data_IF_989278850818
#
_entry.id   IF_989278850818
#
_cell.length_a   1.000
_cell.length_b   1.000
_cell.length_c   1.000
_cell.angle_alpha   90.00
_cell.angle_beta   90.00
_cell.angle_gamma   90.00
#
_symmetry.space_group_name_H-M   'P 1'
#
loop_
_entity.id
_entity.type
_entity.pdbx_description
1 polymer ?
#
# COMPACT_ATOMS: atom_id res chain seq x y z
N UNK A 1 36.16 -10.95 1.08
CA UNK A 1 36.63 -10.47 -0.04
C UNK A 1 34.79 -10.22 -0.31
N UNK A 2 34.73 -8.80 0.11
CA UNK A 2 33.16 -8.47 -0.49
C UNK A 2 32.90 -8.39 -1.74
N UNK A 3 32.28 -9.05 -2.72
CA UNK A 3 31.90 -8.48 -4.24
C UNK A 3 31.11 -6.40 -3.93
N UNK A 4 32.02 -5.70 -4.54
CA UNK A 4 31.57 -4.34 -4.98
C UNK A 4 30.27 -4.60 -5.36
N UNK A 5 28.59 -4.58 -5.22
CA UNK A 5 27.78 -4.18 -5.92
C UNK A 5 27.91 -3.09 -6.95
N UNK A 6 28.41 -2.98 -7.77
CA UNK A 6 28.23 -1.98 -9.07
C UNK A 6 26.65 -1.29 -8.36
N UNK A 7 26.52 0.13 -8.16
CA UNK A 7 25.44 1.09 -8.22
C UNK A 7 25.18 0.85 -9.66
N UNK A 8 24.67 0.25 -10.57
CA UNK A 8 23.76 -0.13 -11.44
C UNK A 8 22.73 1.00 -10.88
N UNK A 9 22.90 2.29 -10.79
CA UNK A 9 21.79 3.35 -11.67
C UNK A 9 21.16 2.66 -12.39
N UNK A 10 20.07 2.12 -12.26
CA UNK A 10 18.89 1.53 -13.43
C UNK A 10 18.24 2.97 -13.68
N UNK A 11 19.28 3.73 -14.41
CA UNK A 11 18.12 4.37 -15.63
C UNK A 11 17.51 3.43 -15.60
N UNK A 12 15.85 3.79 -15.41
CA UNK A 12 14.47 3.33 -15.80
C UNK A 12 14.84 4.39 -17.26
N UNK A 13 14.86 3.00 -17.90
CA UNK A 13 14.89 2.98 -19.66
C UNK A 13 13.66 3.10 -19.88
N UNK A 14 13.07 4.22 -19.56
CA UNK A 14 11.63 4.12 -20.46
C UNK A 14 11.78 4.17 -21.58
N UNK A 15 11.99 2.99 -22.10
CA UNK A 15 12.20 2.63 -23.80
C UNK A 15 10.99 3.18 -24.17
N UNK A 16 11.94 3.80 -25.53
CA UNK A 16 10.83 5.00 -26.40
C UNK A 16 9.34 4.88 -27.01
N UNK A 17 8.26 4.71 -25.97
CA UNK A 17 7.36 4.95 -26.06
C UNK A 17 7.03 6.70 -26.03
N UNK A 18 7.95 7.33 -25.32
CA UNK A 18 8.06 8.47 -25.46
C UNK A 18 8.67 9.23 -26.84
N UNK A 19 8.90 8.68 -27.77
CA UNK A 19 9.57 9.06 -29.17
C UNK A 19 7.90 9.32 -29.77
N UNK A 20 7.06 9.23 -29.50
CA UNK A 20 5.52 9.64 -29.93
C UNK A 20 4.83 10.81 -28.84
N UNK A 21 5.10 10.80 -27.46
CA UNK A 21 4.43 11.58 -26.94
C UNK A 21 5.45 13.52 -27.45
N UNK A 22 4.09 14.22 -27.27
CA UNK A 22 4.83 15.18 -28.11
C UNK A 22 5.19 16.17 -26.32
N UNK A 23 4.31 16.06 -25.36
CA UNK A 23 4.58 16.57 -23.77
C UNK A 23 4.92 15.34 -23.20
N UNK A 24 5.95 15.64 -22.11
CA UNK A 24 5.24 14.85 -20.81
C UNK A 24 6.20 15.67 -19.97
N UNK A 25 5.16 15.30 -18.54
CA UNK A 25 5.87 15.66 -16.91
C UNK A 25 6.70 14.84 -16.12
N UNK A 26 7.38 14.97 -15.75
CA UNK A 26 8.29 14.19 -14.71
C UNK A 26 8.44 14.93 -13.29
N UNK A 27 7.88 14.42 -12.52
CA UNK A 27 8.45 14.60 -10.95
C UNK A 27 9.16 13.70 -10.40
N UNK A 28 10.25 13.63 -9.57
CA UNK A 28 10.96 12.81 -8.49
C UNK A 28 10.74 13.38 -7.58
N UNK A 29 11.13 13.04 -6.01
CA UNK A 29 11.08 12.81 -4.93
C UNK A 29 12.14 11.81 -4.60
N UNK A 30 13.08 12.45 -4.10
CA UNK A 30 13.86 11.49 -3.10
C UNK A 30 13.68 11.72 -1.20
N UNK A 31 14.21 10.90 -1.12
CA UNK A 31 14.27 10.86 0.56
C UNK A 31 15.32 9.83 1.23
N UNK A 32 15.89 10.51 2.33
CA UNK A 32 16.60 9.93 2.79
C UNK A 32 16.66 9.57 4.36
N UNK A 33 16.32 8.91 5.18
CA UNK A 33 16.46 9.14 6.93
C UNK A 33 17.81 8.38 7.34
N UNK A 34 18.09 8.90 8.30
CA UNK A 34 18.67 7.91 9.24
C UNK A 34 17.67 7.57 10.77
N UNK A 35 17.56 6.83 10.94
CA UNK A 35 17.18 5.79 11.86
C UNK A 35 17.54 5.50 12.92
N UNK A 36 17.37 5.35 13.75
CA UNK A 36 18.16 4.37 15.05
C UNK A 36 16.54 3.76 16.19
N UNK A 37 16.92 2.16 16.64
CA UNK A 37 15.52 2.34 16.89
C UNK A 37 15.89 0.25 17.27
N UNK A 38 15.36 -0.21 18.61
CA UNK A 38 15.02 -1.28 19.25
C UNK A 38 14.17 -2.02 18.45
N UNK A 39 14.56 -3.19 17.78
CA UNK A 39 13.11 -4.34 17.44
C UNK A 39 13.10 -4.86 18.83
N UNK A 40 11.93 -5.64 18.51
CA UNK A 40 11.52 -6.62 19.70
C UNK A 40 12.17 -8.12 19.23
N UNK A 41 12.72 -8.40 20.41
CA UNK A 41 13.81 -9.36 20.71
C UNK A 41 12.38 -10.74 21.21
N UNK A 42 12.00 -11.66 20.49
CA UNK A 42 11.43 -12.85 20.84
C UNK A 42 12.59 -13.62 22.05
N UNK A 43 12.49 -14.10 23.18
CA UNK A 43 13.20 -14.96 24.13
C UNK A 43 12.14 -15.95 24.55
N UNK A 44 13.08 -16.87 25.31
CA UNK A 44 12.43 -17.90 26.32
C UNK A 44 12.80 -17.85 27.40
N UNK A 45 12.10 -18.43 28.56
CA UNK A 45 12.54 -18.19 30.17
C UNK A 45 11.86 -19.99 30.21
N UNK A 46 12.33 -20.88 31.11
CA UNK A 46 12.26 -22.07 31.24
C UNK A 46 11.26 -21.88 32.74
N UNK A 47 9.65 -22.55 32.29
CA UNK A 47 8.58 -22.38 33.37
C UNK A 47 8.86 -22.41 34.68
N UNK A 48 9.84 -22.95 35.30
CA UNK A 48 10.18 -23.24 36.59
C UNK A 48 10.83 -21.87 36.94
N UNK A 49 11.51 -20.67 36.16
CA UNK A 49 11.37 -19.66 36.44
C UNK A 49 10.69 -18.43 36.22
N UNK A 50 9.46 -18.61 35.99
CA UNK A 50 8.02 -17.82 35.47
C UNK A 50 8.09 -17.77 37.30
N UNK A 51 7.35 -16.46 37.28
CA UNK A 51 7.06 -15.52 38.55
C UNK A 51 5.72 -15.28 38.33
N UNK A 52 4.61 -15.26 39.35
CA UNK A 52 3.26 -14.61 39.11
C UNK A 52 3.21 -13.24 40.08
N UNK A 53 2.85 -12.04 39.21
CA UNK A 53 2.87 -10.71 39.39
C UNK A 53 1.65 -10.73 40.34
N UNK A 54 1.24 -9.25 41.10
CA UNK A 54 0.01 -9.17 41.99
C UNK A 54 -1.03 -9.36 41.23
N UNK A 55 -1.23 -9.15 40.48
CA UNK A 55 -2.53 -9.40 39.28
C UNK A 55 -3.10 -10.71 38.77
N UNK A 56 -2.23 -11.64 38.96
CA UNK A 56 -2.20 -12.80 38.40
C UNK A 56 -1.95 -13.33 37.28
N UNK A 57 -0.86 -12.24 36.74
CA UNK A 57 -0.46 -12.46 35.20
C UNK A 57 1.01 -13.13 35.53
N UNK A 58 1.32 -13.82 34.39
CA UNK A 58 2.42 -14.59 34.58
C UNK A 58 3.96 -13.70 33.87
N UNK A 59 5.20 -13.38 34.71
CA UNK A 59 5.93 -12.47 33.74
C UNK A 59 7.43 -12.67 33.96
N UNK A 60 8.50 -12.69 33.67
CA UNK A 60 10.10 -12.89 34.10
C UNK A 60 10.05 -12.27 35.67
N UNK A 61 10.87 -12.66 36.04
CA UNK A 61 11.49 -12.12 37.41
C UNK A 61 11.59 -10.58 37.20
N UNK A 62 12.61 -9.98 35.79
CA UNK A 62 12.52 -8.89 35.15
C UNK A 62 11.46 -8.16 34.86
N UNK A 63 10.03 -8.53 35.06
CA UNK A 63 8.91 -7.96 34.55
C UNK A 63 8.43 -7.64 33.61
N UNK A 64 8.66 -8.83 32.57
CA UNK A 64 8.46 -8.85 31.24
C UNK A 64 6.88 -10.07 31.15
N UNK A 65 6.37 -9.67 30.46
CA UNK A 65 5.06 -10.60 30.56
C UNK A 65 5.15 -11.85 29.47
N UNK A 66 4.72 -13.21 30.09
CA UNK A 66 5.61 -14.10 29.32
C UNK A 66 3.71 -14.99 28.65
N UNK A 67 4.01 -15.62 27.82
CA UNK A 67 3.10 -16.24 27.28
C UNK A 67 3.68 -18.16 27.35
N UNK A 68 2.74 -18.86 28.27
CA UNK A 68 3.11 -20.28 28.11
C UNK A 68 2.42 -20.94 27.65
N UNK A 69 3.20 -22.09 26.82
CA UNK A 69 1.59 -22.91 26.13
C UNK A 69 1.74 -24.35 26.83
N UNK A 70 0.35 -24.93 27.29
CA UNK A 70 0.60 -26.43 27.50
C UNK A 70 1.69 -27.76 26.80
N UNK A 71 2.18 -28.14 27.66
CA UNK A 71 3.26 -28.96 27.10
C UNK A 71 4.75 -28.31 27.19
N UNK A 72 4.79 -27.38 26.73
CA UNK A 72 6.30 -26.41 26.70
C UNK A 72 6.76 -26.17 27.94
N UNK A 73 8.27 -27.23 27.73
CA UNK A 73 9.20 -26.96 28.76
C UNK A 73 9.55 -25.24 29.18
N UNK A 74 9.42 -23.73 28.44
CA UNK A 74 9.97 -23.03 28.14
C UNK A 74 8.75 -22.25 27.85
N UNK A 75 8.20 -20.72 28.40
CA UNK A 75 7.45 -19.86 28.18
C UNK A 75 8.09 -18.62 26.83
N UNK A 76 7.25 -18.33 26.29
CA UNK A 76 7.53 -16.93 25.32
C UNK A 76 7.97 -15.57 26.13
N UNK A 77 8.36 -14.61 25.68
CA UNK A 77 8.35 -13.57 26.34
C UNK A 77 9.07 -12.26 25.09
N UNK A 78 8.84 -11.14 25.20
CA UNK A 78 9.28 -10.13 24.41
C UNK A 78 10.13 -8.83 25.19
N UNK A 79 11.17 -8.77 24.68
CA UNK A 79 12.15 -7.85 24.69
C UNK A 79 12.88 -6.55 24.11
N UNK A 80 13.16 -5.74 24.42
CA UNK A 80 13.93 -4.68 23.57
C UNK A 80 15.01 -5.27 23.35
N UNK A 81 15.20 -5.63 21.64
CA UNK A 81 16.19 -6.05 21.41
C UNK A 81 17.81 -4.76 21.29
N UNK A 82 18.94 -5.29 20.84
CA UNK A 82 19.68 -4.19 20.35
C UNK A 82 19.61 -2.93 19.49
N UNK A 83 20.30 -2.29 19.85
CA UNK A 83 20.08 -0.75 18.87
C UNK A 83 20.34 -1.03 17.69
N UNK A 84 19.44 -0.90 16.41
CA UNK A 84 19.64 -0.94 15.29
C UNK A 84 19.90 0.27 14.60
N UNK A 85 20.34 0.43 13.57
CA UNK A 85 20.95 1.94 12.85
C UNK A 85 20.18 1.12 11.30
N UNK A 86 19.41 1.72 10.71
CA UNK A 86 18.95 2.30 8.99
C UNK A 86 19.16 3.31 8.49
N UNK A 87 19.30 3.24 7.36
CA UNK A 87 19.69 4.63 6.67
C UNK A 87 18.22 4.22 5.39
N UNK A 88 17.07 3.90 5.22
CA UNK A 88 16.65 4.13 4.26
C UNK A 88 16.24 4.98 3.27
N UNK A 89 16.81 5.15 2.07
CA UNK A 89 16.12 6.06 0.87
C UNK A 89 15.50 5.21 -0.28
N UNK A 90 14.10 6.19 -0.07
CA UNK A 90 12.99 5.77 -0.56
C UNK A 90 13.13 7.12 -2.05
N UNK A 91 12.98 6.71 -3.25
CA UNK A 91 12.74 7.90 -4.53
C UNK A 91 11.75 7.25 -5.27
N UNK A 92 10.44 8.58 -5.00
CA UNK A 92 9.26 7.87 -6.59
C UNK A 92 9.68 9.21 -7.38
N UNK A 93 9.06 8.34 -8.74
CA UNK A 93 9.12 8.97 -10.42
C UNK A 93 7.35 9.04 -10.34
N UNK A 94 7.21 10.38 -10.56
CA UNK A 94 5.60 10.63 -11.22
C UNK A 94 5.79 10.51 -12.94
N UNK A 95 5.62 10.40 -13.74
CA UNK A 95 5.17 10.67 -15.11
C UNK A 95 3.84 10.73 -15.49
N UNK A 96 3.71 11.79 -16.55
CA UNK A 96 2.63 11.92 -17.12
C UNK A 96 2.65 12.41 -18.56
N UNK A 97 2.54 11.69 -19.61
CA UNK A 97 2.83 11.98 -21.17
C UNK A 97 1.91 11.96 -21.99
N UNK A 98 1.36 12.85 -22.98
CA UNK A 98 0.80 13.18 -23.50
C UNK A 98 1.00 13.28 -25.16
N UNK A 99 -0.74 14.06 -26.01
CA UNK A 99 0.22 14.30 -27.13
C UNK A 99 0.72 13.54 -28.43
N UNK A 100 0.04 12.23 -28.21
CA UNK A 100 0.33 10.93 -29.09
C UNK A 100 -0.54 10.86 -30.51
N UNK A 101 -0.80 12.28 -31.07
CA UNK A 101 -1.69 12.30 -32.06
C UNK A 101 -3.37 11.94 -31.36
N UNK A 102 -3.61 11.61 -29.93
CA UNK A 102 -4.86 11.26 -29.99
C UNK A 102 -5.28 12.30 -28.94
N UNK A 103 -6.49 13.08 -29.45
CA UNK A 103 -6.70 14.02 -28.37
C UNK A 103 -7.90 13.63 -27.19
N UNK A 104 -7.02 14.36 -25.75
CA UNK A 104 -7.89 13.67 -24.51
C UNK A 104 -7.27 12.23 -24.16
N UNK A 105 -6.08 12.03 -24.88
CA UNK A 105 -5.56 10.88 -24.59
C UNK A 105 -3.92 10.50 -23.39
N UNK A 106 -3.90 10.06 -22.28
CA UNK A 106 -2.86 10.49 -21.56
C UNK A 106 -2.21 9.33 -20.93
N UNK A 107 -0.88 8.67 -20.77
CA UNK A 107 -0.33 7.78 -20.09
C UNK A 107 0.50 8.24 -18.36
N UNK A 108 -0.25 7.50 -17.74
CA UNK A 108 0.43 7.87 -16.27
C UNK A 108 1.35 6.45 -15.55
N UNK A 109 2.38 7.15 -14.60
CA UNK A 109 2.94 5.89 -13.97
C UNK A 109 3.89 7.20 -12.83
N UNK A 110 3.13 6.09 -11.81
CA UNK A 110 4.19 6.20 -10.66
C UNK A 110 4.52 4.88 -9.71
N UNK A 111 5.97 5.31 -9.91
CA UNK A 111 6.73 4.09 -9.08
C UNK A 111 7.57 4.18 -8.28
N UNK A 112 7.59 3.58 -7.09
CA UNK A 112 8.58 3.88 -5.82
C UNK A 112 9.97 2.55 -5.78
N UNK A 113 11.28 3.15 -5.54
CA UNK A 113 12.71 2.56 -5.32
C UNK A 113 12.43 3.24 -3.84
N UNK A 114 12.87 1.53 -3.17
CA UNK A 114 13.31 1.69 -1.81
C UNK A 114 14.79 0.60 -1.41
N UNK A 115 15.19 1.36 -1.07
CA UNK A 115 16.49 0.65 -0.52
C UNK A 115 17.17 1.10 0.75
N UNK A 116 17.42 0.35 1.91
CA UNK A 116 18.49 0.22 3.22
C UNK A 116 19.63 0.67 2.74
N UNK A 117 20.51 1.94 3.27
CA UNK A 117 21.63 2.51 2.70
C UNK A 117 22.78 1.23 4.00
N UNK A 118 22.32 0.89 5.11
CA UNK A 118 23.12 0.22 6.23
C UNK A 118 22.73 -1.49 6.14
N UNK A 119 22.18 -2.05 5.12
CA UNK A 119 21.85 -3.31 5.48
C UNK A 119 20.90 -3.68 6.35
N UNK A 120 20.54 -3.08 7.32
CA UNK A 120 19.91 -3.37 8.67
C UNK A 120 18.73 -3.76 8.81
N UNK A 121 17.88 -3.79 7.57
CA UNK A 121 16.62 -4.37 7.76
C UNK A 121 15.58 -3.61 8.01
N UNK A 122 16.01 -2.36 8.63
CA UNK A 122 14.98 -1.45 9.07
C UNK A 122 14.03 -1.26 8.82
N UNK A 123 13.41 -1.13 7.47
CA UNK A 123 12.72 -0.93 6.76
C UNK A 123 11.22 -1.50 6.05
N UNK A 124 10.54 -1.34 6.91
CA UNK A 124 9.43 -2.29 6.14
C UNK A 124 8.84 -2.08 4.70
N UNK A 125 8.78 -3.25 3.74
CA UNK A 125 8.16 -2.61 2.85
C UNK A 125 9.28 -2.20 1.75
N UNK A 126 10.93 -2.74 1.69
CA UNK A 126 11.29 -2.57 0.62
C UNK A 126 11.78 -3.94 -0.35
N UNK A 127 10.45 -4.92 0.09
CA UNK A 127 10.51 -5.94 -0.65
C UNK A 127 9.21 -5.90 -1.43
N UNK A 128 8.46 -5.63 -2.07
CA UNK A 128 9.99 -6.10 -3.47
C UNK A 128 10.71 -4.04 -3.89
N UNK A 129 11.84 -3.80 -3.43
CA UNK A 129 12.62 -2.63 -3.63
C UNK A 129 11.86 -1.57 -4.83
N UNK A 130 11.50 -2.39 -5.97
CA UNK A 130 10.59 -1.81 -6.88
C UNK A 130 9.28 -1.95 -7.19
N UNK A 131 8.35 -0.87 -6.95
CA UNK A 131 7.08 -0.82 -6.56
C UNK A 131 6.04 0.05 -7.27
N UNK A 132 5.79 -0.17 -8.89
CA UNK A 132 4.35 0.55 -9.61
C UNK A 132 3.33 0.70 -8.85
N UNK A 133 3.21 1.70 -8.24
CA UNK A 133 1.81 2.25 -7.53
C UNK A 133 0.98 2.59 -8.58
N UNK A 134 1.08 3.11 -9.42
CA UNK A 134 0.12 3.50 -10.43
C UNK A 134 0.73 3.36 -11.47
N UNK A 135 -0.60 2.95 -12.70
CA UNK A 135 0.31 2.91 -13.65
C UNK A 135 -0.79 2.80 -15.23
N UNK A 136 -1.87 3.75 -15.72
CA UNK A 136 -2.98 3.73 -16.37
C UNK A 136 -2.59 4.68 -17.88
N UNK A 137 -3.52 3.96 -18.69
CA UNK A 137 -3.75 5.13 -19.66
C UNK A 137 -5.04 5.73 -19.34
N UNK A 138 -5.47 7.10 -19.78
CA UNK A 138 -6.63 8.08 -19.61
C UNK A 138 -6.79 8.31 -21.07
N UNK A 139 -8.10 8.62 -21.02
CA UNK A 139 -8.84 8.87 -21.99
C UNK A 139 -9.96 10.23 -21.32
N UNK A 140 -9.63 11.38 -21.81
CA UNK A 140 -10.37 12.62 -21.25
C UNK A 140 -11.19 13.19 -22.32
N UNK A 141 -12.06 13.66 -22.23
CA UNK A 141 -13.06 14.76 -22.91
C UNK A 141 -13.93 15.74 -22.21
N UNK A 142 -14.70 16.57 -22.61
CA UNK A 142 -15.38 17.51 -21.48
C UNK A 142 -16.13 16.83 -20.63
N UNK A 143 -17.04 15.57 -21.08
CA UNK A 143 -18.15 14.83 -19.87
C UNK A 143 -17.61 13.46 -19.48
N UNK A 144 -16.64 13.11 -20.51
CA UNK A 144 -16.48 11.39 -20.41
C UNK A 144 -14.86 11.65 -19.94
N UNK A 145 -14.26 10.74 -18.69
CA UNK A 145 -12.99 10.15 -18.35
C UNK A 145 -13.14 8.91 -18.12
N UNK A 146 -12.13 8.07 -18.83
CA UNK A 146 -12.06 6.26 -18.52
C UNK A 146 -10.70 6.61 -18.34
N UNK A 147 -10.20 5.45 -17.44
CA UNK A 147 -9.03 4.97 -17.06
C UNK A 147 -9.12 3.46 -17.14
N UNK A 148 -8.05 2.90 -17.60
CA UNK A 148 -7.28 1.62 -17.78
C UNK A 148 -6.32 1.27 -17.09
N UNK A 149 -5.69 0.61 -16.49
CA UNK A 149 -4.32 -0.04 -15.70
C UNK A 149 -4.50 0.05 -14.51
N UNK A 150 -3.67 -0.06 -13.45
CA UNK A 150 -3.14 0.45 -12.21
C UNK A 150 -3.41 1.19 -11.30
N UNK A 151 -4.65 1.41 -10.73
CA UNK A 151 -5.05 2.94 -9.92
C UNK A 151 -5.36 2.78 -8.49
N UNK A 152 -5.29 3.64 -7.98
CA UNK A 152 -5.82 4.14 -6.60
C UNK A 152 -7.08 4.76 -6.87
N UNK A 153 -8.23 4.34 -6.36
CA UNK A 153 -9.41 4.93 -5.88
C UNK A 153 -9.37 5.45 -4.22
N UNK A 154 -9.72 7.04 -4.65
CA UNK A 154 -9.55 8.09 -3.15
C UNK A 154 -10.88 8.55 -2.69
N UNK A 155 -11.86 7.74 -1.80
CA UNK A 155 -12.63 8.20 -1.61
C UNK A 155 -12.71 8.48 0.25
N UNK A 156 -14.40 8.51 0.29
CA UNK A 156 -14.49 8.33 1.93
C UNK A 156 -14.26 7.00 2.50
N UNK A 157 -14.40 5.87 1.88
CA UNK A 157 -14.56 4.56 1.83
C UNK A 157 -12.64 4.20 2.61
N UNK A 158 -12.10 5.12 1.98
CA UNK A 158 -10.63 4.95 1.97
C UNK A 158 -9.93 5.14 0.83
N UNK A 159 -9.06 4.06 1.16
CA UNK A 159 -7.77 3.86 -0.79
C UNK A 159 -8.20 2.89 -0.47
N UNK A 160 -8.12 2.45 -2.22
CA UNK A 160 -8.78 1.30 -2.60
C UNK A 160 -7.73 1.08 -3.90
N UNK A 161 -6.72 0.17 -3.85
CA UNK A 161 -5.73 0.19 -5.06
C UNK A 161 -6.16 -1.40 -6.15
N UNK A 162 -6.38 -1.12 -6.97
CA UNK A 162 -6.98 -2.18 -8.23
C UNK A 162 -6.52 -2.15 -9.47
N UNK A 163 -6.11 -3.29 -10.24
CA UNK A 163 -5.55 -3.66 -11.62
C UNK A 163 -7.09 -3.50 -12.53
N UNK A 164 -7.10 -2.73 -13.07
CA UNK A 164 -8.57 -2.66 -13.59
C UNK A 164 -9.03 -1.12 -14.61
N UNK A 165 -10.24 -1.57 -14.48
CA UNK A 165 -10.67 0.02 -15.49
C UNK A 165 -11.69 1.29 -14.35
N UNK A 166 -11.83 2.61 -14.65
CA UNK A 166 -12.52 3.32 -14.25
C UNK A 166 -13.09 4.32 -15.55
N UNK A 167 -14.39 4.54 -14.93
CA UNK A 167 -15.07 5.44 -15.98
C UNK A 167 -15.69 6.77 -15.07
N UNK A 168 -16.12 7.96 -15.41
CA UNK A 168 -16.22 9.14 -15.02
C UNK A 168 -17.41 9.61 -15.84
N UNK A 169 -18.52 9.80 -15.94
CA UNK A 169 -19.73 10.79 -16.79
C UNK A 169 -20.23 11.74 -16.23
N UNK A 170 -19.96 12.99 -17.20
CA UNK A 170 -20.48 14.31 -15.87
C UNK A 170 -21.79 15.15 -16.96
N UNK A 171 -22.62 15.10 -16.19
CA UNK A 171 -23.93 15.49 -16.46
C UNK A 171 -23.76 16.88 -15.90
N UNK A 172 -23.06 17.79 -16.78
CA UNK A 172 -22.75 19.36 -16.81
C UNK A 172 -23.90 20.40 -15.89
N UNK A 173 -25.48 19.95 -16.75
CA UNK A 173 -26.15 20.71 -16.84
C UNK A 173 -27.45 20.44 -15.85
N UNK A 174 -26.68 19.19 -14.79
CA UNK A 174 -27.09 19.06 -13.26
C UNK A 174 -26.59 19.29 -11.81
N UNK A 175 -24.80 19.55 -12.48
CA UNK A 175 -24.20 19.56 -11.22
C UNK A 175 -23.85 18.31 -11.04
N UNK A 176 -23.95 17.03 -11.74
CA UNK A 176 -24.17 15.84 -11.39
C UNK A 176 -22.43 14.83 -11.61
N UNK A 177 -21.35 14.16 -11.43
CA UNK A 177 -21.39 13.06 -12.03
C UNK A 177 -21.33 11.61 -11.41
N UNK A 178 -21.57 10.83 -12.67
CA UNK A 178 -21.74 9.16 -12.13
C UNK A 178 -19.67 8.58 -12.54
N UNK A 179 -19.92 7.96 -11.73
CA UNK A 179 -18.17 7.24 -11.00
C UNK A 179 -18.60 5.94 -10.80
N UNK A 180 -17.65 4.76 -12.06
CA UNK A 180 -18.45 3.48 -11.79
C UNK A 180 -16.37 3.04 -12.08
N UNK A 181 -16.18 1.94 -10.82
CA UNK A 181 -14.93 1.51 -11.42
C UNK A 181 -14.70 -0.22 -10.81
N UNK A 182 -13.61 -0.62 -11.32
CA UNK A 182 -13.79 -2.19 -10.71
C UNK A 182 -12.61 -2.78 -11.33
N UNK A 183 -11.75 -4.01 -10.96
CA UNK A 183 -11.15 -4.71 -10.97
C UNK A 183 -10.15 -5.59 -10.22
N UNK A 184 -9.17 -6.08 -10.33
CA UNK A 184 -8.81 -6.89 -9.34
C UNK A 184 -7.91 -6.13 -8.40
N UNK A 185 -8.29 -6.42 -7.32
CA UNK A 185 -7.71 -5.33 -5.97
C UNK A 185 -6.04 -5.90 -5.66
N UNK A 186 -5.25 -4.71 -5.29
CA UNK A 186 -4.30 -4.87 -4.60
C UNK A 186 -4.13 -5.72 -3.45
N UNK A 187 -3.81 -6.36 -2.79
CA UNK A 187 -3.56 -6.75 -1.49
C UNK A 187 -3.41 -5.70 -0.80
N UNK A 188 -4.22 -5.42 0.76
CA UNK A 188 -4.17 -4.26 1.17
C UNK A 188 -2.73 -4.21 2.01
N UNK A 189 -1.89 -5.22 1.92
CA UNK A 189 -0.82 -5.72 2.91
C UNK A 189 0.70 -5.19 1.85
N UNK A 190 0.36 -4.74 0.54
CA UNK A 190 1.66 -3.76 0.13
C UNK A 190 1.17 -2.24 0.38
N UNK A 191 -0.06 -2.23 1.24
CA UNK A 191 -0.10 -0.66 1.16
C UNK A 191 0.19 0.20 3.01
N UNK A 192 0.11 -1.19 3.82
CA UNK A 192 0.54 -0.66 5.46
C UNK A 192 1.85 -1.64 5.59
N UNK A 193 2.88 -0.64 5.77
CA UNK A 193 4.18 -0.67 6.10
C UNK A 193 4.42 -2.11 7.36
N UNK A 194 3.84 -2.85 7.45
CA UNK A 194 3.99 -3.70 9.08
C UNK A 194 4.88 -4.58 8.91
N UNK A 195 6.46 -4.44 9.76
CA UNK A 195 7.52 -4.80 9.54
C UNK A 195 7.82 -6.12 10.06
N UNK A 196 6.81 -6.75 11.13
CA UNK A 196 7.42 -7.60 11.14
C UNK A 196 6.50 -8.90 11.60
N UNK A 197 6.21 -9.87 10.62
CA UNK A 197 5.62 -11.38 11.00
C UNK A 197 5.35 -11.56 12.69
N UNK A 198 6.39 -10.97 13.32
CA UNK A 198 6.18 -11.71 14.63
C UNK A 198 5.25 -10.38 15.72
N UNK A 199 4.79 -9.05 14.80
CA UNK A 199 4.03 -8.38 15.84
C UNK A 199 2.75 -8.05 14.94
N UNK A 200 2.30 -8.38 14.05
CA UNK A 200 1.84 -8.36 12.83
C UNK A 200 0.64 -9.87 13.59
N UNK A 201 -0.40 -9.33 14.15
CA UNK A 201 -1.58 -10.00 14.48
C UNK A 201 -2.89 -9.66 13.41
N UNK A 202 -2.50 -9.03 12.53
CA UNK A 202 -3.47 -8.93 11.51
C UNK A 202 -3.05 -10.16 10.10
N UNK A 203 -2.18 -11.06 10.70
CA UNK A 203 -1.53 -11.58 9.31
C UNK A 203 -2.38 -12.56 8.68
N UNK A 204 -3.21 -13.40 10.22
CA UNK A 204 -4.73 -14.14 10.03
C UNK A 204 -4.91 -13.24 8.89
N UNK A 205 -5.31 -12.00 8.58
CA UNK A 205 -6.33 -11.49 8.52
C UNK A 205 -5.96 -10.83 6.88
N UNK A 206 -4.70 -10.77 6.40
CA UNK A 206 -4.63 -10.70 5.29
C UNK A 206 -4.71 -11.23 4.10
N UNK A 207 -5.82 -11.08 3.07
CA UNK A 207 -6.09 -11.81 1.66
C UNK A 207 -5.15 -12.19 1.26
N UNK A 208 -4.64 -13.50 1.36
CA UNK A 208 -3.36 -14.60 0.60
C UNK A 208 -3.71 -14.08 -0.93
N UNK A 209 -5.09 -14.12 -1.61
CA UNK A 209 -5.24 -13.86 -2.40
C UNK A 209 -5.75 -12.68 -2.64
N UNK A 210 -5.45 -12.07 -4.53
CA UNK A 210 -6.05 -10.98 -4.70
C UNK A 210 -7.60 -10.90 -4.74
N UNK A 211 -8.37 -10.03 -4.56
CA UNK A 211 -10.21 -10.26 -4.79
C UNK A 211 -10.45 -9.03 -5.85
N UNK A 212 -11.80 -9.69 -6.21
CA UNK A 212 -12.42 -8.55 -7.28
C UNK A 212 -12.94 -7.25 -6.49
N UNK A 213 -12.67 -6.44 -6.74
CA UNK A 213 -13.45 -4.96 -6.41
C UNK A 213 -14.14 -4.28 -7.60
N UNK A 214 -15.48 -3.89 -6.83
CA UNK A 214 -16.28 -2.73 -7.73
C UNK A 214 -16.73 -1.64 -6.53
N UNK A 215 -17.11 -0.36 -7.72
CA UNK A 215 -17.77 0.45 -6.47
C UNK A 215 -18.36 1.30 -8.01
N UNK A 216 -18.94 1.96 -7.22
CA UNK A 216 -19.62 3.45 -7.72
C UNK A 216 -19.85 4.67 -6.96
N UNK A 217 -19.33 5.51 -7.29
CA UNK A 217 -20.00 7.07 -6.55
C UNK A 217 -21.20 8.02 -6.99
N UNK A 218 -21.58 9.04 -6.78
CA UNK A 218 -22.39 9.82 -7.45
C UNK A 218 -21.83 10.71 -6.84
N UNK A 219 -21.44 11.97 -7.27
CA UNK A 219 -20.87 13.57 -7.03
C UNK A 219 -21.80 14.26 -7.05
N UNK A 220 -22.19 15.85 -6.51
CA UNK A 220 -23.01 16.23 -7.09
C UNK A 220 -22.55 18.04 -6.50
N UNK A 221 -22.77 18.97 -7.40
CA UNK A 221 -22.01 20.39 -7.14
C UNK A 221 -23.25 21.19 -7.24
N UNK A 222 -23.78 21.70 -6.42
CA UNK A 222 -24.68 22.48 -6.66
C UNK A 222 -24.47 24.42 -5.92
N UNK A 223 -24.96 25.35 -6.01
CA UNK A 223 -24.74 26.71 -5.56
C UNK A 223 -24.87 26.66 -4.12
N UNK A 224 -25.12 25.72 -3.06
CA UNK A 224 -25.82 25.21 -1.85
C UNK A 224 -24.75 24.46 -1.53
N UNK A 225 -23.91 23.75 -2.14
CA UNK A 225 -22.95 22.84 -1.20
C UNK A 225 -22.96 21.79 -1.95
N UNK A 226 -22.21 20.89 -1.93
CA UNK A 226 -21.37 19.61 -3.23
C UNK A 226 -21.62 18.71 -1.70
N UNK A 227 -21.58 17.38 -2.60
CA UNK A 227 -21.61 16.16 -1.30
C UNK A 227 -21.36 14.98 -2.00
N UNK A 228 -21.59 13.77 -1.96
CA UNK A 228 -20.86 12.57 -2.56
C UNK A 228 -21.45 11.53 -1.69
N UNK A 229 -22.15 10.58 -2.90
CA UNK A 229 -22.47 8.80 -2.16
C UNK A 229 -21.78 8.19 -2.78
N UNK A 230 -20.74 7.26 -1.91
CA UNK A 230 -20.75 6.26 -2.71
C UNK A 230 -20.28 5.01 -2.25
N UNK A 231 -20.44 3.93 -2.89
CA UNK A 231 -20.52 2.27 -2.86
C UNK A 231 -19.06 1.39 -3.09
N UNK A 232 -18.88 0.45 -1.96
CA UNK A 232 -17.73 -0.42 -2.37
C UNK A 232 -18.12 -1.77 -2.27
N UNK A 233 -18.19 -2.77 -3.46
CA UNK A 233 -17.71 -4.17 -3.18
C UNK A 233 -16.47 -4.84 -3.05
N UNK A 234 -16.37 -5.42 -2.17
CA UNK A 234 -15.09 -6.53 -2.46
C UNK A 234 -15.50 -7.89 -2.17
N UNK A 235 -15.21 -9.15 -3.47
CA UNK A 235 -15.92 -10.26 -3.45
C UNK A 235 -14.45 -11.28 -3.71
N UNK A 236 -14.37 -12.12 -2.71
CA UNK A 236 -13.50 -13.28 -3.36
C UNK A 236 -13.52 -13.81 -4.57
N UNK A 237 -12.13 -14.38 -5.18
CA UNK A 237 -12.15 -14.92 -6.20
C UNK A 237 -12.62 -16.27 -6.73
N UNK A 238 -12.41 -17.06 -5.79
CA UNK A 238 -12.61 -18.28 -5.56
C UNK A 238 -12.31 -19.01 -3.88
N UNK A 239 -13.57 -19.19 -3.19
CA UNK A 239 -15.24 -19.06 -3.64
C UNK A 239 -15.53 -17.40 -3.57
N UNK A 240 -16.33 -17.20 -4.42
CA UNK A 240 -16.79 -15.83 -4.64
C UNK A 240 -17.91 -15.30 -3.55
N UNK A 241 -17.37 -15.46 -2.52
CA UNK A 241 -17.66 -14.57 -1.17
C UNK A 241 -17.73 -12.97 -0.95
N UNK A 242 -18.74 -12.72 -0.40
CA UNK A 242 -18.60 -11.29 0.34
C UNK A 242 -17.37 -11.34 1.15
N UNK A 243 -16.49 -10.52 0.71
CA UNK A 243 -15.20 -9.71 1.61
C UNK A 243 -15.59 -8.76 2.24
N UNK A 244 -16.17 -7.56 1.67
CA UNK A 244 -16.78 -6.27 2.46
C UNK A 244 -17.44 -5.81 1.41
N UNK A 245 -18.28 -5.47 2.23
CA UNK A 245 -19.61 -4.18 1.33
C UNK A 245 -19.38 -3.03 2.22
N UNK A 246 -19.12 -1.79 1.83
CA UNK A 246 -19.33 -0.24 1.99
C UNK A 246 -20.43 0.68 1.47
N UNK A 247 -20.62 1.47 2.24
CA UNK A 247 -21.00 2.43 1.66
C UNK A 247 -20.87 3.74 2.26
N UNK A 248 -20.90 4.93 1.99
CA UNK A 248 -20.12 6.25 2.79
C UNK A 248 -21.17 7.28 1.97
N UNK A 249 -21.69 8.62 2.47
CA UNK A 249 -22.66 9.68 2.30
C UNK A 249 -21.53 10.59 2.90
N UNK A 250 -21.35 11.81 2.11
CA UNK A 250 -20.54 13.21 2.68
C UNK A 250 -21.39 14.29 1.44
#
# INVERSE_FOLDING_TARGET
MRPAIPLALGALILVPVAGQAQDYLVRLDSRVQAAAYRGIQKDSIPVGQVVTNPDGGLETPDGFAVTCNPGQSVCDFFRAGPIRRGGPFVTSADVTAWGFGLRGVSLHANARVGVDLDNADVWPGTDPAVQLLEGYAQYASERLTGRLGRQIERGRLGYSGYDGGRLQYRFSKLGLAAIGYGGLGLARATALPVTSGALNPLDDFQPVKRQWLAGAALEWQSGLGDGRLEYQREVDRDPRNLVSERLALS
#
